data_IF_301716376857
#
_entry.id   IF_301716376857
#
_cell.length_a   1.000
_cell.length_b   1.000
_cell.length_c   1.000
_cell.angle_alpha   90.00
_cell.angle_beta   90.00
_cell.angle_gamma   90.00
#
_symmetry.space_group_name_H-M   'P 1'
#
loop_
_entity.id
_entity.type
_entity.pdbx_description
1 polymer ?
#
# COMPACT_ATOMS: atom_id res chain seq x y z
N UNK A 1 -21.53 16.51 10.32
CA UNK A 1 -20.58 16.07 9.08
C UNK A 1 -20.16 17.31 9.26
N UNK A 2 -18.85 17.64 9.89
CA UNK A 2 -17.75 18.67 9.87
C UNK A 2 -17.66 19.67 9.46
N UNK A 3 -17.85 21.08 9.42
CA UNK A 3 -17.70 22.46 8.55
C UNK A 3 -15.93 22.50 7.74
N UNK A 4 -14.75 21.80 8.38
CA UNK A 4 -13.92 21.50 8.39
C UNK A 4 -12.98 20.45 6.95
N UNK A 5 -13.84 19.07 7.09
CA UNK A 5 -14.22 18.39 5.78
C UNK A 5 -14.66 18.59 4.74
N UNK A 6 -15.90 19.75 4.69
CA UNK A 6 -16.38 20.31 4.03
C UNK A 6 -15.27 21.22 3.00
N UNK A 7 -14.81 22.07 3.40
CA UNK A 7 -13.82 22.94 2.81
C UNK A 7 -12.33 22.35 2.63
N UNK A 8 -11.41 21.17 3.25
CA UNK A 8 -10.65 20.27 2.50
C UNK A 8 -11.07 19.81 1.21
N UNK A 9 -12.49 19.17 0.85
CA UNK A 9 -12.94 18.72 0.01
C UNK A 9 -13.08 19.58 -1.25
N UNK A 10 -13.34 21.18 -1.06
CA UNK A 10 -13.30 22.02 -2.07
C UNK A 10 -12.37 22.49 -2.26
N UNK A 11 -10.72 22.60 -1.34
CA UNK A 11 -9.56 22.97 -1.63
C UNK A 11 -8.90 22.07 -2.73
N UNK A 12 -9.41 20.60 -2.17
CA UNK A 12 -8.98 19.34 -3.13
C UNK A 12 -9.37 19.35 -4.92
N UNK A 13 -10.61 19.45 -4.77
CA UNK A 13 -11.38 19.92 -6.04
C UNK A 13 -10.47 21.06 -6.91
N UNK A 14 -9.84 22.03 -5.99
CA UNK A 14 -9.64 23.21 -6.78
C UNK A 14 -7.95 23.91 -7.05
N UNK A 15 -7.41 22.41 -6.62
CA UNK A 15 -6.40 22.00 -6.67
C UNK A 15 -6.00 21.12 -7.56
N UNK A 16 -6.95 20.18 -8.01
CA UNK A 16 -7.04 19.28 -8.80
C UNK A 16 -7.03 20.19 -10.09
N UNK A 17 -7.83 21.27 -10.29
CA UNK A 17 -8.05 21.56 -11.74
C UNK A 17 -7.34 22.83 -11.65
N UNK A 18 -5.66 23.28 -11.08
CA UNK A 18 -4.78 23.94 -11.01
C UNK A 18 -3.56 23.48 -11.19
N UNK A 19 -2.95 22.04 -11.67
CA UNK A 19 -1.97 21.47 -11.55
C UNK A 19 -1.53 21.69 -13.22
N UNK A 20 -0.20 22.19 -12.82
CA UNK A 20 0.81 22.48 -13.95
C UNK A 20 1.59 21.63 -14.05
N UNK A 21 2.04 20.90 -13.54
CA UNK A 21 3.38 20.17 -13.65
C UNK A 21 2.61 18.20 -14.19
N UNK A 22 3.36 17.57 -14.57
CA UNK A 22 2.94 16.53 -15.09
C UNK A 22 4.21 15.81 -15.01
N UNK A 23 3.07 14.46 -14.04
CA UNK A 23 3.92 13.15 -13.88
C UNK A 23 3.87 11.96 -14.46
N UNK A 24 4.74 11.24 -15.58
CA UNK A 24 4.23 9.78 -16.13
C UNK A 24 4.61 8.81 -15.98
N UNK A 25 3.40 8.06 -15.03
CA UNK A 25 3.76 6.81 -14.65
C UNK A 25 3.50 5.81 -15.34
N UNK A 26 3.94 4.82 -15.78
CA UNK A 26 3.46 3.22 -16.22
C UNK A 26 3.12 2.70 -15.53
N UNK A 27 1.87 1.78 -16.02
CA UNK A 27 0.95 0.64 -15.28
C UNK A 27 1.37 -0.78 -15.96
N UNK A 28 2.12 -1.73 -15.84
CA UNK A 28 2.08 -2.67 -16.27
C UNK A 28 1.27 -4.10 -15.74
N UNK A 29 0.27 -3.87 -16.55
CA UNK A 29 -0.60 -4.64 -16.19
C UNK A 29 -1.54 -5.87 -16.41
N UNK A 30 -2.13 -6.80 -16.68
CA UNK A 30 -2.48 -8.36 -16.95
C UNK A 30 -3.56 -7.63 -18.65
N UNK A 31 -4.62 -6.55 -17.75
CA UNK A 31 -5.60 -6.09 -18.93
C UNK A 31 -5.40 -4.14 -18.76
N UNK A 32 -5.51 -3.75 -20.08
CA UNK A 32 -5.20 -2.39 -20.27
C UNK A 32 -6.50 -1.41 -20.04
N UNK A 33 -7.52 -2.41 -21.02
CA UNK A 33 -8.79 -2.13 -21.82
C UNK A 33 -9.37 -1.88 -20.30
N UNK A 34 -9.49 -2.71 -19.32
CA UNK A 34 -10.47 -2.73 -18.20
C UNK A 34 -9.93 -1.85 -17.36
N UNK A 35 -10.13 -0.58 -17.08
CA UNK A 35 -9.99 0.22 -16.62
C UNK A 35 -10.44 0.28 -14.79
N UNK A 36 -11.50 -1.00 -14.75
CA UNK A 36 -11.76 -0.85 -13.68
C UNK A 36 -10.88 -1.94 -12.79
N UNK A 37 -10.44 -2.68 -13.04
CA UNK A 37 -9.46 -4.02 -12.80
C UNK A 37 -8.40 -3.36 -11.86
N UNK A 38 -7.74 -1.53 -12.18
CA UNK A 38 -7.33 -1.26 -11.52
C UNK A 38 -7.63 0.17 -10.64
N UNK A 39 -8.97 0.01 -10.73
CA UNK A 39 -9.69 1.45 -9.92
C UNK A 39 -8.74 1.66 -8.74
N UNK A 40 -8.56 1.10 -7.64
CA UNK A 40 -7.88 1.15 -6.46
C UNK A 40 -6.35 1.66 -6.47
N UNK A 41 -5.88 1.20 -6.92
CA UNK A 41 -4.42 1.26 -7.51
C UNK A 41 -4.66 2.85 -7.94
N UNK A 42 -5.25 2.90 -9.37
CA UNK A 42 -5.35 4.66 -9.93
C UNK A 42 -5.85 5.19 -9.01
N UNK A 43 -6.78 5.56 -8.33
CA UNK A 43 -6.98 6.13 -6.68
C UNK A 43 -6.07 6.24 -6.26
N UNK A 44 -5.05 5.35 -5.65
CA UNK A 44 -4.11 5.67 -4.33
C UNK A 44 -2.98 6.55 -5.39
N UNK A 45 -2.99 6.58 -6.27
CA UNK A 45 -1.86 7.35 -7.38
C UNK A 45 -2.10 8.65 -7.58
N UNK A 46 -3.46 8.72 -7.51
CA UNK A 46 -4.79 9.81 -7.72
C UNK A 46 -4.29 10.69 -6.35
N UNK A 47 -4.25 10.14 -4.97
CA UNK A 47 -4.29 10.75 -4.42
C UNK A 47 -2.95 11.37 -3.92
N UNK A 48 -1.86 9.88 -4.27
CA UNK A 48 0.03 10.87 -4.27
C UNK A 48 0.02 11.83 -4.72
N UNK A 49 -0.63 12.08 -6.20
CA UNK A 49 -0.25 13.01 -7.03
C UNK A 49 -0.72 14.35 -6.75
N UNK A 50 -2.20 14.30 -6.29
CA UNK A 50 -2.65 15.33 -5.51
C UNK A 50 -1.49 15.92 -4.15
N UNK A 51 -1.48 14.96 -3.57
CA UNK A 51 -0.18 15.50 -2.16
C UNK A 51 0.94 16.20 -2.79
N UNK A 52 1.59 15.75 -4.06
CA UNK A 52 2.50 16.06 -4.57
C UNK A 52 2.40 17.43 -5.25
N UNK A 53 0.97 17.97 -5.57
CA UNK A 53 0.63 18.91 -6.71
C UNK A 53 1.14 18.74 -8.24
N UNK A 54 1.06 17.37 -8.74
CA UNK A 54 1.19 16.64 -10.01
C UNK A 54 -0.17 16.56 -10.64
N UNK A 55 -0.46 16.91 -12.12
CA UNK A 55 -1.15 16.22 -12.91
C UNK A 55 -0.91 14.72 -13.11
N UNK A 56 -1.87 13.60 -12.76
CA UNK A 56 -1.10 12.09 -12.87
C UNK A 56 -1.07 11.76 -14.63
N UNK A 57 -0.25 11.72 -14.71
CA UNK A 57 -0.27 11.17 -16.13
C UNK A 57 0.32 9.42 -16.60
N UNK A 58 -1.48 8.73 -16.63
CA UNK A 58 -1.13 7.11 -16.17
C UNK A 58 -1.57 6.34 -17.39
N UNK A 59 -0.38 5.71 -17.97
CA UNK A 59 -0.10 4.96 -18.83
C UNK A 59 0.00 3.64 -18.64
N UNK A 60 -1.15 2.88 -19.13
CA UNK A 60 -1.63 1.41 -18.79
C UNK A 60 -0.92 0.57 -19.89
N UNK A 61 -0.24 -0.39 -19.84
CA UNK A 61 0.62 -1.26 -20.49
C UNK A 61 0.10 -2.51 -20.17
N UNK A 62 -0.22 -3.39 -21.43
CA UNK A 62 -0.26 -5.07 -21.32
C UNK A 62 0.78 -5.93 -20.96
N UNK A 63 1.14 -6.15 -20.07
CA UNK A 63 2.47 -7.43 -19.95
C UNK A 63 3.05 -7.74 -20.98
N UNK A 64 2.04 -8.59 -21.13
CA UNK A 64 2.08 -9.68 -22.78
C UNK A 64 2.92 -8.87 -23.74
N UNK A 65 2.55 -7.42 -23.75
CA UNK A 65 3.10 -6.43 -24.96
C UNK A 65 4.47 -6.64 -24.77
N UNK A 66 4.93 -6.80 -23.64
CA UNK A 66 6.67 -6.40 -23.49
C UNK A 66 7.26 -7.78 -23.68
N UNK A 67 6.65 -8.56 -23.59
CA UNK A 67 7.25 -10.25 -24.02
C UNK A 67 7.78 -9.80 -25.36
N UNK A 68 9.35 -10.84 -25.21
CA UNK A 68 10.01 -10.81 -27.01
C UNK A 68 8.98 -11.95 -28.01
N UNK A 69 7.91 -12.50 -27.80
CA UNK A 69 7.36 -13.18 -28.76
C UNK A 69 6.22 -12.36 -29.38
N UNK A 70 5.70 -10.99 -28.61
CA UNK A 70 5.36 -10.33 -29.11
C UNK A 70 5.99 -9.59 -30.67
N UNK A 71 7.50 -9.39 -29.95
CA UNK A 71 7.88 -8.83 -31.46
C UNK A 71 7.60 -9.80 -32.90
N UNK A 72 7.41 -11.19 -32.62
CA UNK A 72 6.70 -11.76 -34.05
C UNK A 72 5.40 -11.95 -34.05
N UNK A 73 4.70 -11.88 -33.09
CA UNK A 73 3.06 -11.30 -32.96
C UNK A 73 2.46 -9.85 -33.80
N UNK A 74 2.90 -9.37 -32.82
CA UNK A 74 2.83 -7.94 -33.26
C UNK A 74 3.56 -7.03 -32.78
N UNK A 75 4.73 -6.68 -33.26
CA UNK A 75 5.95 -5.92 -34.05
C UNK A 75 5.75 -4.32 -33.17
N UNK A 76 4.50 -3.85 -33.66
CA UNK A 76 3.88 -2.24 -33.67
C UNK A 76 3.55 -2.04 -32.01
N UNK A 77 2.55 -3.60 -31.58
CA UNK A 77 2.43 -3.13 -30.31
C UNK A 77 3.60 -3.58 -29.19
N UNK A 78 4.67 -4.10 -29.45
CA UNK A 78 5.69 -4.47 -28.90
C UNK A 78 6.33 -2.92 -28.52
N UNK A 79 6.69 -2.52 -29.84
CA UNK A 79 7.62 -1.10 -29.75
C UNK A 79 6.56 -0.17 -29.50
N UNK A 80 5.76 -0.23 -29.10
CA UNK A 80 4.95 1.04 -28.84
C UNK A 80 4.80 0.77 -27.15
N UNK A 81 4.53 -0.27 -27.07
CA UNK A 81 4.70 -0.27 -25.10
C UNK A 81 5.88 -0.16 -24.71
N UNK A 82 7.26 -0.55 -25.63
CA UNK A 82 8.62 -0.23 -24.96
C UNK A 82 8.77 1.25 -24.66
N UNK A 83 8.33 1.97 -25.81
CA UNK A 83 8.52 3.10 -26.53
C UNK A 83 8.18 4.10 -24.99
N UNK A 84 7.02 3.70 -24.40
CA UNK A 84 6.06 4.18 -23.47
C UNK A 84 6.69 3.94 -22.53
N UNK A 85 7.57 2.51 -21.58
CA UNK A 85 8.25 2.27 -20.59
C UNK A 85 9.55 3.07 -20.57
N UNK A 86 9.67 3.36 -21.68
CA UNK A 86 11.24 4.44 -21.97
C UNK A 86 10.90 6.12 -21.49
N UNK A 87 9.59 6.43 -21.74
CA UNK A 87 9.30 7.91 -21.68
C UNK A 87 9.13 7.76 -20.00
N UNK A 88 8.22 7.12 -19.90
CA UNK A 88 7.53 7.13 -17.97
C UNK A 88 8.92 7.77 -17.20
N UNK A 89 8.37 8.23 -16.05
CA UNK A 89 9.45 8.77 -14.65
C UNK A 89 9.16 7.96 -13.66
N UNK A 90 8.41 7.03 -13.92
CA UNK A 90 8.28 6.08 -13.19
C UNK A 90 7.59 4.63 -13.09
N UNK A 91 7.85 3.73 -12.82
CA UNK A 91 6.64 1.91 -13.53
C UNK A 91 5.91 1.53 -11.65
N UNK A 92 4.96 1.39 -11.97
CA UNK A 92 4.63 0.24 -11.34
C UNK A 92 3.64 -1.33 -11.60
N UNK A 93 4.29 -2.02 -10.72
CA UNK A 93 3.36 -3.16 -10.72
C UNK A 93 2.47 -4.06 -10.31
N UNK A 94 1.47 -3.83 -10.22
CA UNK A 94 0.86 -4.38 -9.09
C UNK A 94 0.49 -5.82 -9.19
N UNK A 95 -0.28 -6.21 -8.00
CA UNK A 95 -0.78 -7.91 -8.40
C UNK A 95 -1.69 -8.20 -9.43
N UNK A 96 -1.24 -9.44 -8.79
CA UNK A 96 -1.99 -10.51 -10.43
C UNK A 96 -2.00 -11.69 -10.15
N UNK A 97 -2.41 -12.24 -11.26
CA UNK A 97 -2.69 -13.51 -10.96
C UNK A 97 -2.38 -14.49 -12.49
N UNK A 98 -1.96 -15.95 -12.62
CA UNK A 98 -1.91 -16.29 -13.90
C UNK A 98 -0.50 -16.13 -14.33
N UNK A 99 -0.33 -17.23 -15.30
CA UNK A 99 1.22 -17.30 -16.02
C UNK A 99 1.04 -16.38 -16.68
N UNK A 100 0.10 -15.70 -17.49
CA UNK A 100 -0.08 -14.61 -18.80
C UNK A 100 0.73 -13.19 -18.60
N UNK A 101 1.62 -12.83 -19.15
CA UNK A 101 2.29 -11.25 -19.26
C UNK A 101 3.16 -11.13 -17.85
N UNK A 102 3.78 -12.64 -17.04
CA UNK A 102 4.29 -12.77 -16.02
C UNK A 102 6.01 -12.57 -16.59
N UNK A 103 6.50 -12.76 -17.26
CA UNK A 103 7.72 -12.22 -18.08
C UNK A 103 7.70 -10.80 -18.44
N UNK A 104 6.79 -10.03 -19.07
CA UNK A 104 6.61 -9.12 -19.58
C UNK A 104 6.97 -8.51 -18.43
N UNK A 105 5.93 -8.28 -16.93
CA UNK A 105 6.14 -8.01 -15.91
C UNK A 105 7.87 -7.90 -15.46
N UNK A 106 8.34 -9.13 -15.36
CA UNK A 106 9.97 -9.26 -15.18
C UNK A 106 11.03 -8.61 -15.84
N UNK A 107 10.64 -8.84 -17.28
CA UNK A 107 11.50 -7.67 -18.18
C UNK A 107 11.33 -5.81 -17.69
N UNK A 108 10.01 -5.35 -17.45
CA UNK A 108 9.91 -3.98 -16.68
C UNK A 108 10.10 -4.03 -15.04
N UNK A 109 10.38 -5.09 -14.31
CA UNK A 109 11.61 -5.03 -13.17
C UNK A 109 12.29 -5.07 -13.67
N UNK A 110 13.20 -5.50 -14.40
CA UNK A 110 14.47 -5.26 -14.92
C UNK A 110 15.36 -3.92 -15.63
N UNK A 111 13.86 -3.42 -16.58
CA UNK A 111 13.95 -2.14 -16.90
C UNK A 111 14.25 -1.37 -15.40
N UNK A 112 13.18 -1.01 -14.95
CA UNK A 112 13.52 0.07 -13.99
C UNK A 112 14.60 -0.07 -12.92
N UNK A 113 15.02 -1.42 -12.71
CA UNK A 113 15.86 -1.60 -11.97
C UNK A 113 17.64 -1.33 -12.81
N UNK A 114 17.77 -1.54 -13.74
CA UNK A 114 18.97 -1.74 -14.46
C UNK A 114 18.96 0.50 -14.80
N UNK A 115 17.88 1.22 -15.32
CA UNK A 115 18.05 2.52 -15.56
C UNK A 115 17.80 3.41 -14.32
N UNK A 116 17.76 3.02 -13.05
CA UNK A 116 17.11 3.78 -12.05
C UNK A 116 15.93 4.68 -12.03
N UNK A 117 14.85 3.72 -12.39
CA UNK A 117 13.97 4.31 -12.35
C UNK A 117 12.58 3.91 -11.79
N UNK A 118 12.19 4.64 -11.02
CA UNK A 118 11.37 4.75 -9.44
C UNK A 118 10.35 3.91 -9.79
N UNK A 119 10.50 2.91 -8.76
CA UNK A 119 9.49 1.38 -9.11
C UNK A 119 8.85 1.26 -7.84
N UNK A 120 7.43 0.73 -8.06
CA UNK A 120 6.56 -0.07 -6.81
C UNK A 120 6.24 -1.07 -7.69
N UNK A 121 6.44 -2.11 -6.56
CA UNK A 121 6.15 -3.73 -7.02
C UNK A 121 4.83 -4.12 -5.92
N UNK A 122 4.02 -4.43 -6.31
CA UNK A 122 2.55 -4.85 -5.36
C UNK A 122 2.43 -6.14 -5.47
N UNK A 123 2.52 -7.45 -4.09
CA UNK A 123 1.77 -8.58 -3.67
C UNK A 123 3.01 -8.93 -5.38
N UNK A 124 2.18 -9.69 -6.21
CA UNK A 124 2.54 -10.28 -7.38
C UNK A 124 4.24 -9.41 -7.93
N UNK A 125 4.11 -8.38 -8.52
CA UNK A 125 4.88 -6.79 -8.33
C UNK A 125 6.72 -7.35 -7.43
N UNK A 126 6.63 -7.14 -6.32
CA UNK A 126 7.41 -7.68 -5.77
C UNK A 126 8.36 -9.33 -5.71
N UNK A 127 6.91 -10.28 -6.59
CA UNK A 127 7.62 -11.61 -6.50
C UNK A 127 8.65 -11.57 -8.26
N UNK A 128 8.01 -10.58 -8.84
CA UNK A 128 8.45 -10.82 -10.16
C UNK A 128 9.42 -9.79 -10.39
N UNK A 129 9.53 -9.15 -9.19
CA UNK A 129 11.40 -8.41 -9.05
C UNK A 129 11.84 -9.52 -8.29
N UNK A 130 12.22 -10.55 -6.97
CA UNK A 130 12.82 -10.83 -6.47
C UNK A 130 12.94 -12.00 -7.35
N UNK A 131 12.35 -12.53 -8.51
CA UNK A 131 12.55 -13.83 -9.43
C UNK A 131 13.30 -12.93 -10.91
N UNK A 132 13.19 -11.76 -10.86
CA UNK A 132 13.81 -10.43 -11.69
C UNK A 132 15.71 -10.50 -11.25
N UNK A 133 15.52 -10.19 -10.37
CA UNK A 133 16.75 -9.79 -9.22
C UNK A 133 17.64 -11.35 -9.06
N UNK A 134 17.17 -12.72 -8.82
CA UNK A 134 17.56 -13.64 -8.67
C UNK A 134 18.44 -13.82 -10.34
N UNK A 135 17.77 -14.24 -11.30
CA UNK A 135 18.06 -14.35 -12.88
C UNK A 135 19.15 -13.30 -13.34
N UNK A 136 19.33 -12.24 -12.56
CA UNK A 136 19.64 -10.88 -13.13
C UNK A 136 21.34 -10.78 -12.42
N UNK A 137 20.61 -10.68 -11.28
CA UNK A 137 22.15 -10.63 -10.52
C UNK A 137 22.92 -11.78 -9.96
N UNK A 138 22.20 -12.40 -9.02
CA UNK A 138 22.59 -13.90 -8.84
C UNK A 138 23.20 -15.06 -10.29
N UNK A 139 22.38 -14.58 -11.05
CA UNK A 139 22.81 -15.69 -12.07
C UNK A 139 22.26 -17.17 -12.07
N UNK A 140 20.57 -16.88 -11.59
CA UNK A 140 20.02 -18.10 -11.37
C UNK A 140 18.86 -18.02 -12.86
N UNK A 141 19.41 -18.61 -13.54
CA UNK A 141 18.87 -17.93 -14.99
C UNK A 141 17.14 -18.93 -14.93
N UNK A 142 16.92 -19.82 -13.97
CA UNK A 142 15.89 -20.84 -14.16
C UNK A 142 15.04 -20.26 -13.09
N UNK A 143 15.51 -19.54 -12.23
CA UNK A 143 15.06 -18.93 -10.81
C UNK A 143 13.48 -18.31 -10.90
N UNK A 144 12.54 -18.71 -10.51
CA UNK A 144 11.03 -18.69 -10.86
C UNK A 144 10.20 -19.06 -9.79
N UNK A 145 8.83 -18.87 -9.91
CA UNK A 145 7.80 -18.70 -8.54
C UNK A 145 7.60 -20.76 -8.80
N UNK A 146 7.07 -21.04 -7.50
CA UNK A 146 6.66 -22.19 -7.92
C UNK A 146 5.07 -22.33 -8.17
N UNK A 147 4.20 -21.30 -7.99
CA UNK A 147 3.02 -21.07 -9.07
C UNK A 147 3.38 -20.96 -10.27
N UNK A 148 4.43 -20.62 -10.94
CA UNK A 148 4.50 -20.00 -12.50
C UNK A 148 5.29 -21.24 -12.94
N UNK A 149 6.23 -21.87 -12.56
CA UNK A 149 6.81 -23.02 -12.73
C UNK A 149 7.50 -24.31 -11.76
N UNK A 150 6.87 -25.28 -11.67
CA UNK A 150 6.90 -26.64 -10.64
C UNK A 150 8.42 -26.86 -11.17
N UNK A 151 9.00 -26.84 -12.26
CA UNK A 151 9.92 -27.48 -12.66
C UNK A 151 11.26 -27.01 -11.81
N UNK A 152 11.39 -25.51 -11.72
CA UNK A 152 12.83 -24.89 -11.63
C UNK A 152 13.23 -24.98 -10.64
N UNK A 153 14.99 -25.41 -10.65
CA UNK A 153 16.01 -25.87 -9.36
C UNK A 153 16.23 -24.42 -8.35
N UNK A 154 15.41 -23.74 -9.14
CA UNK A 154 15.50 -22.36 -7.81
C UNK A 154 14.64 -21.64 -7.36
N UNK A 155 13.54 -22.70 -6.50
CA UNK A 155 12.37 -21.82 -6.40
C UNK A 155 12.41 -20.47 -5.11
N UNK A 156 12.21 -18.96 -5.51
CA UNK A 156 12.34 -18.24 -5.14
C UNK A 156 11.45 -17.81 -4.35
N UNK A 157 10.54 -18.35 -5.20
CA UNK A 157 9.16 -17.97 -4.48
C UNK A 157 8.44 -18.90 -4.34
N UNK A 158 7.78 -19.22 -2.96
CA UNK A 158 7.15 -20.74 -3.04
C UNK A 158 5.29 -20.59 -2.00
N UNK A 159 4.73 -21.71 -2.16
CA UNK A 159 3.57 -21.72 -1.78
C UNK A 159 3.61 -21.66 -0.11
N UNK A 160 3.44 -20.62 0.64
CA UNK A 160 3.57 -20.84 2.19
C UNK A 160 2.16 -20.28 2.96
N UNK A 161 1.17 -21.08 2.39
CA UNK A 161 -0.13 -20.52 3.17
C UNK A 161 -0.14 -20.96 4.77
N UNK A 162 -1.23 -19.95 5.17
CA UNK A 162 -1.61 -19.96 6.73
C UNK A 162 -2.64 -21.10 7.55
N UNK A 163 -2.12 -21.46 8.33
CA UNK A 163 -2.81 -23.34 8.83
C UNK A 163 -3.15 -22.19 10.30
N UNK A 164 -4.69 -21.67 9.93
CA UNK A 164 -5.46 -21.01 11.06
C UNK A 164 -6.19 -21.94 12.15
N UNK A 165 -6.48 -21.82 13.08
CA UNK A 165 -7.03 -22.31 14.03
C UNK A 165 -8.50 -22.63 13.63
N UNK A 166 -9.15 -23.83 13.49
CA UNK A 166 -10.75 -23.91 12.89
C UNK A 166 -10.84 -23.82 11.80
N UNK A 167 -9.50 -23.74 10.66
CA UNK A 167 -10.12 -23.61 9.24
C UNK A 167 -8.90 -25.06 9.09
N UNK A 168 -9.82 -25.65 7.78
CA UNK A 168 -9.11 -27.18 7.60
C UNK A 168 -8.27 -26.98 6.30
N UNK A 169 -6.71 -27.33 6.48
CA UNK A 169 -6.05 -27.26 5.01
C UNK A 169 -5.38 -26.07 5.12
N UNK A 170 -4.67 -25.32 4.37
CA UNK A 170 -4.03 -24.35 3.90
C UNK A 170 -4.18 -23.09 3.66
N UNK A 171 -4.51 -22.10 3.93
CA UNK A 171 -5.34 -20.74 3.95
C UNK A 171 -4.57 -19.77 3.29
N UNK A 172 -5.16 -19.06 2.36
CA UNK A 172 -4.58 -17.70 1.60
C UNK A 172 -4.49 -16.51 2.75
N UNK A 173 -3.43 -16.00 3.13
CA UNK A 173 -2.95 -15.09 4.06
C UNK A 173 -3.93 -13.90 3.53
N UNK A 174 -4.70 -13.39 3.98
CA UNK A 174 -6.39 -12.50 3.56
C UNK A 174 -6.33 -11.73 4.91
N UNK A 175 -6.36 -10.31 4.76
CA UNK A 175 -6.91 -9.94 5.47
C UNK A 175 -5.82 -8.36 6.33
N UNK A 176 -6.37 -7.66 7.67
CA UNK A 176 -5.08 -7.15 7.84
C UNK A 176 -4.13 -7.60 9.28
N UNK A 177 -2.88 -7.32 8.39
CA UNK A 177 -1.73 -8.29 9.28
C UNK A 177 -0.69 -7.14 9.71
N UNK A 178 -0.44 -7.43 10.55
CA UNK A 178 0.86 -6.75 11.21
C UNK A 178 2.22 -6.70 10.34
N UNK A 179 2.53 -5.91 9.67
CA UNK A 179 4.30 -5.95 9.22
C UNK A 179 5.51 -5.07 10.23
N UNK A 180 5.87 -5.85 10.69
CA UNK A 180 7.43 -5.46 11.53
C UNK A 180 8.72 -4.67 10.76
N UNK A 181 9.01 -3.57 11.21
CA UNK A 181 10.18 -3.26 10.39
C UNK A 181 11.37 -3.77 11.23
N UNK A 182 12.13 -4.15 10.08
CA UNK A 182 14.05 -4.74 11.02
C UNK A 182 14.80 -3.54 10.88
N UNK A 183 14.39 -2.56 10.03
CA UNK A 183 15.68 -1.66 9.92
C UNK A 183 15.25 -0.36 9.91
N UNK A 184 16.15 0.71 10.55
CA UNK A 184 15.60 2.02 10.66
C UNK A 184 16.38 2.92 9.54
N UNK A 185 17.04 2.03 8.90
CA UNK A 185 17.69 2.55 7.05
C UNK A 185 16.69 2.14 5.92
N UNK A 186 15.20 2.47 6.25
CA UNK A 186 14.42 1.88 5.50
C UNK A 186 13.93 3.07 4.80
N UNK A 187 13.59 3.71 3.52
CA UNK A 187 12.73 4.84 2.98
C UNK A 187 10.91 4.80 3.44
N UNK A 188 10.62 3.44 3.42
CA UNK A 188 9.35 3.29 3.69
C UNK A 188 9.15 3.22 4.93
N UNK A 189 9.99 3.23 5.63
CA UNK A 189 9.73 3.06 7.40
C UNK A 189 9.98 4.88 7.95
N UNK A 190 10.29 5.23 6.99
CA UNK A 190 10.32 7.71 7.26
C UNK A 190 9.18 7.47 6.83
N UNK A 191 8.84 7.35 5.25
CA UNK A 191 7.46 7.55 4.76
C UNK A 191 6.12 7.33 5.60
N UNK A 192 6.46 6.17 6.94
CA UNK A 192 5.40 5.59 7.86
C UNK A 192 5.55 6.32 8.81
N UNK A 193 6.09 7.67 9.10
CA UNK A 193 6.69 7.96 9.95
C UNK A 193 7.30 7.43 11.45
N UNK A 194 8.78 6.91 10.73
CA UNK A 194 9.58 5.69 11.70
C UNK A 194 9.02 4.93 12.77
N UNK A 195 7.53 4.43 12.28
CA UNK A 195 6.48 3.33 12.95
C UNK A 195 7.61 2.30 12.94
N UNK A 196 7.34 1.71 14.12
CA UNK A 196 7.59 0.14 14.22
C UNK A 196 7.32 -0.90 13.94
N UNK A 197 5.98 -0.67 13.39
CA UNK A 197 5.00 -1.86 12.60
C UNK A 197 4.35 -1.00 11.86
N UNK A 198 3.33 -1.60 10.94
CA UNK A 198 2.53 -1.06 10.00
C UNK A 198 1.25 -2.26 10.01
N UNK A 199 0.05 -1.77 9.68
CA UNK A 199 -0.97 -2.45 9.70
C UNK A 199 -1.64 -3.06 8.42
N UNK A 200 -1.30 -3.77 7.41
CA UNK A 200 -2.17 -3.55 5.99
C UNK A 200 -2.74 -4.52 4.98
N UNK A 201 -3.11 -4.80 4.25
CA UNK A 201 -4.45 -5.34 3.99
C UNK A 201 -3.43 -6.57 3.06
N UNK A 202 -3.64 -7.59 3.07
CA UNK A 202 -3.29 -9.24 2.69
C UNK A 202 -4.06 -9.81 1.60
N UNK A 203 -3.98 -10.15 0.47
CA UNK A 203 -4.65 -11.09 -0.64
C UNK A 203 -3.51 -11.77 -1.06
N UNK A 204 -2.99 -13.17 -0.76
CA UNK A 204 -2.09 -13.85 -1.37
C UNK A 204 -1.72 -15.27 -0.62
N UNK A 205 -0.83 -15.71 -1.19
CA UNK A 205 -0.54 -17.09 -0.99
C UNK A 205 0.97 -17.45 -1.36
N UNK A 206 1.44 -16.79 -2.05
CA UNK A 206 2.62 -17.33 -2.27
C UNK A 206 3.72 -16.11 -1.54
N UNK A 207 5.18 -16.75 -1.00
CA UNK A 207 5.80 -15.91 -0.54
C UNK A 207 7.09 -16.07 -0.87
N UNK A 208 7.98 -15.06 -0.34
CA UNK A 208 9.64 -15.13 -0.97
C UNK A 208 10.33 -16.49 -0.20
N UNK A 209 10.85 -17.07 -0.77
CA UNK A 209 11.13 -18.62 0.13
C UNK A 209 12.65 -17.98 1.12
N UNK A 210 12.18 -17.94 2.17
CA UNK A 210 13.28 -17.46 3.36
C UNK A 210 14.49 -18.29 2.86
N UNK A 211 14.91 -19.53 2.01
CA UNK A 211 16.20 -20.26 1.92
C UNK A 211 16.96 -19.41 1.00
N UNK A 212 15.98 -18.26 0.56
CA UNK A 212 17.26 -17.73 -0.59
C UNK A 212 17.26 -16.04 -0.18
N UNK A 213 16.82 -15.59 0.97
CA UNK A 213 16.99 -14.11 1.75
C UNK A 213 18.05 -13.81 2.11
N UNK A 214 19.05 -14.74 2.45
CA UNK A 214 20.36 -14.04 3.03
C UNK A 214 21.05 -13.86 1.22
N UNK A 215 20.99 -14.91 0.52
CA UNK A 215 21.83 -14.38 -0.60
C UNK A 215 21.28 -13.48 -1.05
N UNK A 216 20.12 -12.75 -1.60
CA UNK A 216 19.30 -11.78 -1.56
C UNK A 216 19.73 -10.28 -0.97
N UNK A 217 19.66 -10.69 0.32
CA UNK A 217 19.79 -9.59 1.10
C UNK A 217 21.91 -9.19 1.09
N UNK A 218 22.51 -10.03 0.93
CA UNK A 218 23.71 -9.81 0.74
C UNK A 218 24.12 -9.04 -0.50
N UNK A 219 23.04 -9.16 -1.87
CA UNK A 219 23.67 -8.23 -3.05
C UNK A 219 22.94 -7.75 -3.57
N UNK A 220 22.10 -6.62 -1.91
CA UNK A 220 21.57 -5.36 -1.79
C UNK A 220 20.07 -5.61 -2.07
N UNK A 221 19.57 -6.36 -2.47
CA UNK A 221 17.76 -6.69 -1.99
C UNK A 221 17.70 -6.44 -0.41
N UNK A 222 17.00 -5.76 0.04
CA UNK A 222 17.00 -5.56 1.46
C UNK A 222 15.66 -6.16 1.99
N UNK A 223 15.27 -6.91 3.09
CA UNK A 223 14.12 -7.35 2.83
C UNK A 223 13.72 -6.14 4.39
N UNK A 224 13.62 -5.31 4.16
CA UNK A 224 13.55 -3.96 5.45
C UNK A 224 11.91 -4.33 6.48
N UNK A 225 11.09 -5.41 6.26
CA UNK A 225 9.61 -5.56 6.66
C UNK A 225 9.46 -7.05 6.80
N UNK A 226 9.31 -7.62 7.84
CA UNK A 226 8.70 -9.07 7.85
C UNK A 226 7.36 -9.40 8.57
N UNK A 227 7.04 -10.33 8.60
CA UNK A 227 5.34 -10.77 9.64
C UNK A 227 6.41 -10.52 11.30
N UNK A 228 5.00 -10.77 11.59
CA UNK A 228 5.09 -10.54 13.46
C UNK A 228 6.47 -12.04 13.87
N UNK A 229 6.14 -13.17 13.10
CA UNK A 229 7.00 -14.43 12.98
C UNK A 229 8.13 -14.39 12.63
N UNK A 230 8.08 -13.32 11.95
CA UNK A 230 9.91 -12.84 10.99
C UNK A 230 9.78 -13.96 10.06
N UNK A 231 8.92 -15.19 9.42
CA UNK A 231 9.12 -16.19 8.42
C UNK A 231 8.93 -15.08 6.96
N UNK A 232 7.97 -14.63 7.21
CA UNK A 232 7.44 -13.62 5.22
C UNK A 232 8.11 -12.52 5.22
N UNK A 233 8.86 -12.20 3.95
CA UNK A 233 9.35 -11.18 3.87
C UNK A 233 7.78 -10.38 3.08
N UNK A 234 7.97 -9.27 3.87
CA UNK A 234 6.59 -8.14 3.39
C UNK A 234 7.31 -6.99 2.59
N UNK A 235 8.15 -6.49 3.01
CA UNK A 235 9.34 -5.28 2.41
C UNK A 235 10.33 -5.57 1.87
N UNK A 236 10.55 -4.90 0.44
CA UNK A 236 11.72 -5.12 0.13
C UNK A 236 11.97 -3.83 -0.49
N UNK A 237 13.19 -3.22 -0.64
CA UNK A 237 14.26 -2.39 -0.67
C UNK A 237 15.17 -2.17 -1.59
N UNK A 238 16.05 -1.87 -3.20
CA UNK A 238 16.98 -2.39 -3.17
C UNK A 238 17.86 -1.43 -2.69
N UNK A 239 18.81 -1.57 -2.36
CA UNK A 239 20.42 -1.06 -1.79
C UNK A 239 21.06 0.05 -3.30
N UNK A 240 21.39 1.60 -3.25
CA UNK A 240 21.59 2.09 -4.24
C UNK A 240 20.16 3.04 -5.12
N UNK A 241 19.36 1.88 -4.92
CA UNK A 241 18.36 2.42 -6.00
C UNK A 241 17.76 3.97 -5.31
N UNK A 242 16.76 4.87 -6.62
CA UNK A 242 17.05 6.20 -6.15
C UNK A 242 15.05 5.94 -5.25
N UNK A 243 14.41 5.14 -5.80
CA UNK A 243 13.73 4.43 -4.83
C UNK A 243 12.95 2.89 -5.89
N UNK A 244 13.62 1.87 -5.35
CA UNK A 244 12.95 0.41 -5.45
C UNK A 244 12.44 -0.38 -4.76
N UNK A 245 11.13 -0.50 -4.16
CA UNK A 245 10.05 -0.98 -3.01
C UNK A 245 9.62 -1.95 -3.90
N UNK A 246 9.41 -3.23 -3.51
CA UNK A 246 8.52 -4.36 -3.09
C UNK A 246 7.55 -4.20 -2.12
N UNK A 247 6.51 -4.27 -2.03
CA UNK A 247 5.40 -4.80 -0.95
C UNK A 247 4.63 -5.82 -1.08
N UNK A 248 4.30 -7.03 -0.18
CA UNK A 248 3.45 -8.23 -0.94
C UNK A 248 2.05 -7.70 -0.10
N UNK A 249 2.00 -6.89 0.44
CA UNK A 249 0.32 -6.64 1.04
C UNK A 249 -0.14 -5.19 -0.06
N UNK A 250 -1.04 -5.34 -0.02
CA UNK A 250 -1.83 -3.93 -1.00
C UNK A 250 -2.10 -2.73 -0.51
N UNK A 251 -1.17 -1.63 -0.74
CA UNK A 251 -1.10 -0.17 -0.03
C UNK A 251 -2.40 0.21 -0.60
N UNK A 252 -2.79 0.28 -1.95
CA UNK A 252 -4.27 1.02 -2.17
C UNK A 252 -5.51 1.03 -1.76
N UNK A 253 -5.77 -0.35 -0.51
CA UNK A 253 -6.70 0.05 0.40
C UNK A 253 -7.06 0.47 1.11
N UNK A 254 -5.88 1.30 1.92
CA UNK A 254 -5.98 2.36 3.17
C UNK A 254 -5.66 3.74 2.55
N UNK A 255 -5.27 3.90 1.09
CA UNK A 255 -5.01 5.27 0.98
C UNK A 255 -6.28 6.32 0.92
N UNK A 256 -6.46 7.42 1.42
CA UNK A 256 -7.29 8.30 1.43
C UNK A 256 -7.23 9.65 0.95
N UNK A 257 -7.60 10.50 0.37
CA UNK A 257 -7.53 11.76 -0.43
C UNK A 257 -6.49 12.42 0.54
N UNK A 258 -6.91 13.06 1.43
CA UNK A 258 -5.80 13.78 2.30
C UNK A 258 -4.57 12.95 3.45
N UNK A 259 -4.75 11.43 3.30
CA UNK A 259 -3.90 10.44 3.61
C UNK A 259 -3.47 9.71 2.47
N UNK A 260 -2.60 10.23 1.76
CA UNK A 260 -2.50 9.40 0.59
C UNK A 260 -1.30 7.95 1.33
N UNK A 261 -1.02 7.05 0.52
CA UNK A 261 -0.80 5.27 1.26
C UNK A 261 0.50 5.61 0.91
N UNK A 262 1.30 5.45 1.91
CA UNK A 262 2.88 5.81 1.92
C UNK A 262 3.32 5.51 0.24
N UNK A 263 3.32 3.84 0.32
CA UNK A 263 4.12 3.42 -0.94
C UNK A 263 4.37 4.40 -2.32
N UNK A 264 2.89 4.78 -2.41
CA UNK A 264 2.44 6.08 -3.69
C UNK A 264 2.89 6.48 -3.25
N UNK A 265 3.27 7.61 -1.97
CA UNK A 265 3.44 8.71 -2.01
C UNK A 265 5.44 8.84 -2.17
N UNK A 266 5.45 7.62 -1.88
CA UNK A 266 7.13 7.47 -2.07
C UNK A 266 7.36 7.39 -3.46
N UNK A 267 6.79 6.72 -4.02
CA UNK A 267 7.09 6.92 -5.87
C UNK A 267 6.22 8.08 -6.29
N UNK A 268 5.75 9.03 -6.13
CA UNK A 268 5.52 10.15 -6.76
C UNK A 268 6.38 11.12 -5.80
N UNK A 269 6.86 11.29 -4.89
CA UNK A 269 8.19 11.58 -4.83
C UNK A 269 8.92 11.53 -5.44
N UNK A 270 9.91 10.54 -5.57
CA UNK A 270 10.86 10.24 -6.43
C UNK A 270 10.39 10.23 -7.82
N UNK A 271 9.73 10.15 -8.60
CA UNK A 271 9.23 10.62 -9.74
C UNK A 271 9.18 11.97 -10.21
N UNK A 272 9.37 12.82 -8.85
CA UNK A 272 9.09 13.88 -9.54
C UNK A 272 10.74 14.80 -8.41
N UNK A 273 11.48 13.96 -8.51
CA UNK A 273 12.38 14.42 -7.61
C UNK A 273 12.46 15.25 -6.30
N UNK A 274 11.18 14.89 -5.51
CA UNK A 274 11.09 15.18 -4.57
C UNK A 274 11.58 14.78 -3.05
N UNK A 275 11.75 13.57 -3.38
CA UNK A 275 11.69 13.01 -2.01
C UNK A 275 12.87 12.84 -1.09
N UNK A 276 13.97 13.79 -1.59
CA UNK A 276 15.34 14.11 -1.06
C UNK A 276 14.91 15.34 0.24
N UNK A 277 14.21 16.39 -0.85
CA UNK A 277 13.63 17.39 -0.06
C UNK A 277 12.14 17.01 1.03
N UNK A 278 11.86 15.91 0.70
CA UNK A 278 10.54 15.84 1.81
C UNK A 278 11.51 14.90 3.26
N UNK A 279 12.23 14.06 2.65
CA UNK A 279 12.76 13.42 3.87
C UNK A 279 13.63 14.87 4.54
N UNK A 280 14.22 15.60 4.29
CA UNK A 280 14.76 17.36 4.91
C UNK A 280 13.97 17.93 5.54
N UNK A 281 12.95 17.77 5.25
CA UNK A 281 11.83 18.68 5.73
C UNK A 281 11.20 17.34 7.13
N UNK A 282 11.43 16.20 7.40
CA UNK A 282 11.24 15.22 8.33
C UNK A 282 9.69 14.58 8.13
N UNK A 283 9.72 14.41 6.47
CA UNK A 283 8.71 13.47 6.31
C UNK A 283 7.36 14.18 6.48
N UNK A 284 7.31 15.43 7.11
CA UNK A 284 6.18 16.33 6.98
C UNK A 284 5.30 16.43 5.98
N UNK A 285 3.89 17.02 5.61
CA UNK A 285 2.74 17.09 4.39
C UNK A 285 3.14 18.45 4.71
N UNK A 286 3.30 19.44 3.53
CA UNK A 286 3.49 20.66 3.82
C UNK A 286 2.52 21.65 4.58
N UNK A 287 2.26 22.71 5.33
CA UNK A 287 1.32 22.89 6.07
C UNK A 287 0.05 23.36 4.87
N UNK A 288 0.34 23.46 3.11
CA UNK A 288 -0.96 23.12 2.09
C UNK A 288 -1.07 21.75 2.00
N UNK A 289 -0.67 20.93 3.24
CA UNK A 289 -1.05 19.38 3.15
C UNK A 289 -1.69 19.16 4.37
N UNK A 290 -1.72 20.02 5.55
CA UNK A 290 -2.00 19.81 6.98
C UNK A 290 -3.37 19.67 6.96
N UNK A 291 -4.34 18.92 7.05
CA UNK A 291 -5.43 18.70 7.45
C UNK A 291 -5.27 17.71 8.83
N UNK A 292 -5.79 18.29 9.94
CA UNK A 292 -5.93 17.35 11.20
C UNK A 292 -5.26 16.57 11.59
N UNK A 293 -3.95 17.16 12.15
CA UNK A 293 -3.57 16.20 13.30
C UNK A 293 -4.27 16.77 14.35
N UNK A 294 -5.37 15.88 15.29
CA UNK A 294 -5.72 16.27 16.59
C UNK A 294 -6.62 14.74 16.15
N UNK A 295 -6.70 14.16 17.63
CA UNK A 295 -7.56 13.04 18.27
C UNK A 295 -7.62 11.99 17.46
N UNK A 296 -6.54 10.89 18.45
CA UNK A 296 -6.76 9.40 17.88
C UNK A 296 -6.43 9.02 19.70
N UNK A 297 -7.41 9.68 20.39
CA UNK A 297 -7.66 9.19 22.32
C UNK A 297 -8.78 8.17 21.77
N UNK A 298 -8.56 7.25 22.29
CA UNK A 298 -9.13 5.79 23.43
C UNK A 298 -10.59 5.88 23.22
N UNK A 299 -10.78 4.68 22.08
CA UNK A 299 -12.18 3.98 22.31
C UNK A 299 -12.51 3.75 23.40
N UNK A 300 -13.51 4.61 24.80
CA UNK A 300 -14.15 4.24 25.80
C UNK A 300 -15.28 3.65 25.39
N UNK A 301 -16.04 2.67 26.03
CA UNK A 301 -17.01 1.76 26.14
C UNK A 301 -18.34 2.66 26.47
N UNK A 302 -19.38 2.92 25.10
CA UNK A 302 -20.47 3.10 25.45
C UNK A 302 -21.73 1.84 26.47
N UNK A 303 -21.83 2.94 27.50
CA UNK A 303 -22.87 2.11 27.97
C UNK A 303 -24.52 2.64 27.61
N UNK A 304 -25.66 1.86 27.06
CA UNK A 304 -26.65 2.25 26.51
C UNK A 304 -27.12 2.83 27.86
N UNK A 305 -28.45 4.14 27.80
CA UNK A 305 -29.74 4.30 28.41
C UNK A 305 -30.38 4.74 27.11
N UNK A 306 -31.08 3.55 27.17
CA UNK A 306 -32.56 4.08 25.90
C UNK A 306 -33.62 4.50 27.11
N UNK A 307 -34.21 5.88 26.48
CA UNK A 307 -34.95 6.95 26.65
C UNK A 307 -36.78 6.37 26.40
N UNK A 308 -37.86 6.24 27.32
CA UNK A 308 -38.83 6.61 26.69
C UNK A 308 -39.91 7.19 27.96
N UNK A 309 -40.09 8.81 27.15
CA UNK A 309 -41.21 9.42 27.21
C UNK A 309 -42.62 8.93 26.77
N UNK A 310 -43.43 8.99 27.46
CA UNK A 310 -44.56 8.79 26.87
C UNK A 310 -45.65 10.05 28.32
N UNK A 311 -46.78 10.56 27.63
CA UNK A 311 -46.81 12.11 28.47
C UNK A 311 -48.23 11.33 29.30
N UNK A 312 -48.82 12.84 29.96
CA UNK A 312 -50.34 13.12 30.31
C UNK A 312 -50.57 12.52 31.81
N UNK A 313 -51.34 13.39 32.68
CA UNK A 313 -51.56 15.00 32.45
C UNK A 313 -52.85 15.05 34.05
N UNK A 314 -52.68 16.20 33.80
CA UNK A 314 -53.70 16.93 34.95
C UNK A 314 -53.68 16.82 36.64
N UNK A 315 -53.95 17.80 37.50
CA UNK A 315 -54.13 17.91 38.42
C UNK A 315 -53.57 18.90 39.65
N UNK A 316 -54.14 20.03 39.49
CA UNK A 316 -53.67 20.90 40.61
C UNK A 316 -54.52 20.91 41.99
N UNK A 317 -54.20 21.47 43.32
CA UNK A 317 -54.74 22.21 44.43
C UNK A 317 -54.04 21.45 45.72
N UNK A 318 -53.84 22.33 46.24
CA UNK A 318 -53.81 22.63 47.63
C UNK A 318 -53.64 21.80 48.93
N UNK A 319 -52.57 22.47 49.80
CA UNK A 319 -53.15 22.07 51.33
C UNK A 319 -51.97 22.06 52.62
N UNK A 320 -51.62 23.07 53.31
CA UNK A 320 -51.17 23.22 54.71
C UNK A 320 -50.91 21.95 55.04
N UNK A 321 -49.95 21.63 56.07
CA UNK A 321 -50.08 21.61 57.65
C UNK A 321 -49.08 20.83 58.35
N UNK A 322 -48.20 21.36 59.07
CA UNK A 322 -47.49 21.48 60.45
C UNK A 322 -46.57 20.66 61.19
N UNK A 323 -45.57 20.81 61.20
CA UNK A 323 -44.85 19.88 62.47
C UNK A 323 -45.50 19.86 63.29
N UNK A 324 -44.72 19.25 64.79
CA UNK A 324 -43.68 19.10 65.12
C UNK A 324 -43.03 17.80 65.94
N UNK A 325 -41.47 17.96 65.91
CA UNK A 325 -40.97 17.02 67.22
C UNK A 325 -41.15 15.80 67.54
N UNK A 326 -40.08 15.07 68.39
CA UNK A 326 -38.76 14.99 68.82
C UNK A 326 -38.20 13.71 69.31
N UNK A 327 -37.23 13.57 70.10
CA UNK A 327 -36.94 12.56 70.53
C UNK A 327 -36.95 10.85 69.68
N UNK A 328 -35.72 10.34 69.92
CA UNK A 328 -34.50 10.23 70.91
C UNK A 328 -34.08 8.98 71.01
N UNK A 329 -32.60 8.93 71.28
CA UNK A 329 -31.63 7.91 71.51
C UNK A 329 -31.53 6.97 71.27
N UNK A 330 -30.78 5.23 70.69
CA UNK A 330 -29.54 5.59 71.28
C UNK A 330 -29.17 4.25 70.98
N UNK A 331 -27.49 4.10 69.92
CA UNK A 331 -26.71 3.26 70.81
C UNK A 331 -27.52 1.42 70.36
N UNK A 332 -26.97 1.08 69.06
CA UNK A 332 -25.50 0.15 69.04
C UNK A 332 -24.98 -0.63 67.86
#
# INVERSE_FOLDING_TARGET
MDYSNHLAIQEGETRHHRLLKEVSIVLVGKYTELSDSYASVIKALQHAALAVNHRLDLICIEAADLEPETIHTNPQRYHEAWKEVVGANSMIVPGGFDVRGTEGKILACNWARTKNIPFLGICLGLQCAVIEFSRKVLKWEDANSSELDDTTKHPVVIDMPEHNTGQMGGTMRLGKRKTLFKTNKSVLRKLYHNAEFVEERHRHRYEVNPAVVEELEENGMKFVGRSEDGERMEIMELEGHPFYVGVQYHPEYISRPMKPSPPYLGLLLASCNKLASYASRGFRSSPRMSFCEDSDEGDGDFEEVDKNDKAEATGQVDGDGHLPEKIGDAAA
#
